data_IF_069112665584
#
_entry.id   IF_069112665584
#
_cell.length_a   1.000
_cell.length_b   1.000
_cell.length_c   1.000
_cell.angle_alpha   90.00
_cell.angle_beta   90.00
_cell.angle_gamma   90.00
#
_symmetry.space_group_name_H-M   'P 1'
#
loop_
_entity.id
_entity.type
_entity.pdbx_description
1 polymer ?
#
# COMPACT_ATOMS: atom_id res chain seq x y z
N UNK A 1 61.88 2.22 -9.83
CA UNK A 1 60.44 1.48 -10.24
C UNK A 1 59.51 2.62 -9.81
N UNK A 2 59.17 3.23 -10.59
CA UNK A 2 58.74 4.50 -10.02
C UNK A 2 57.11 4.14 -9.87
N UNK A 3 56.29 4.57 -9.16
CA UNK A 3 55.32 4.84 -8.71
C UNK A 3 55.11 6.61 -8.96
N UNK A 4 54.65 6.63 -9.87
CA UNK A 4 54.21 8.24 -10.07
C UNK A 4 52.81 8.51 -9.32
N UNK A 5 52.72 9.54 -8.64
CA UNK A 5 51.38 9.39 -7.75
C UNK A 5 50.66 10.27 -8.32
N UNK A 6 49.20 9.67 -7.99
CA UNK A 6 48.10 10.00 -8.68
C UNK A 6 47.70 11.53 -8.52
N UNK A 7 48.75 12.60 -8.18
CA UNK A 7 49.11 13.52 -8.14
C UNK A 7 49.82 14.33 -9.24
N UNK A 8 50.53 14.08 -10.21
CA UNK A 8 51.22 13.75 -11.31
C UNK A 8 50.34 13.98 -12.59
N UNK A 9 49.40 12.77 -12.62
CA UNK A 9 48.65 12.64 -13.80
C UNK A 9 47.25 14.48 -13.90
N UNK A 10 47.25 14.56 -12.76
CA UNK A 10 46.82 15.93 -12.72
C UNK A 10 47.46 16.82 -13.55
N UNK A 11 48.33 17.10 -13.11
CA UNK A 11 49.04 18.41 -13.57
C UNK A 11 49.63 18.57 -14.96
N UNK A 12 49.35 17.25 -16.16
CA UNK A 12 49.75 16.84 -17.63
C UNK A 12 48.77 17.19 -18.42
N UNK A 13 46.97 17.59 -18.29
CA UNK A 13 46.29 17.70 -19.00
C UNK A 13 45.85 19.79 -18.65
N UNK A 14 46.18 20.05 -20.24
CA UNK A 14 46.40 21.55 -20.16
C UNK A 14 44.97 22.04 -19.94
N UNK A 15 44.67 23.48 -19.69
CA UNK A 15 43.03 24.00 -19.22
C UNK A 15 42.25 23.36 -19.80
N UNK A 16 42.21 23.07 -20.96
CA UNK A 16 41.69 22.55 -22.40
C UNK A 16 40.78 21.24 -22.13
N UNK A 17 42.37 20.45 -21.12
CA UNK A 17 41.50 19.22 -21.28
C UNK A 17 41.31 18.66 -19.77
N UNK A 18 41.17 19.99 -19.22
CA UNK A 18 40.60 20.04 -17.98
C UNK A 18 39.40 20.48 -18.11
N UNK A 19 39.11 21.27 -18.79
CA UNK A 19 37.45 21.66 -18.83
C UNK A 19 36.73 20.29 -19.80
N UNK A 20 37.71 20.41 -20.79
CA UNK A 20 36.71 19.01 -21.58
C UNK A 20 36.35 17.72 -20.48
N UNK A 21 37.36 17.14 -19.55
CA UNK A 21 37.20 16.48 -18.52
C UNK A 21 35.66 16.88 -17.52
N UNK A 22 35.75 18.05 -17.33
CA UNK A 22 34.61 18.71 -16.76
C UNK A 22 33.79 18.74 -16.85
N UNK A 23 33.49 18.88 -18.31
CA UNK A 23 31.96 18.95 -19.31
C UNK A 23 31.27 17.44 -19.44
N UNK A 24 32.27 16.60 -19.58
CA UNK A 24 31.90 15.05 -19.57
C UNK A 24 31.21 14.55 -18.36
N UNK A 25 32.45 14.73 -17.27
CA UNK A 25 31.56 14.61 -15.87
C UNK A 25 30.11 14.70 -15.95
N UNK A 26 30.23 16.36 -16.09
CA UNK A 26 28.90 16.80 -16.22
C UNK A 26 27.41 16.29 -16.65
N UNK A 27 27.68 15.64 -18.28
CA UNK A 27 27.04 14.90 -18.72
C UNK A 27 26.92 13.62 -18.73
N UNK A 28 28.07 12.89 -17.71
CA UNK A 28 27.97 11.50 -17.44
C UNK A 28 27.03 11.59 -15.82
N UNK A 29 26.99 12.67 -15.14
CA UNK A 29 26.41 12.79 -13.99
C UNK A 29 24.63 13.09 -14.62
N UNK A 30 24.52 13.76 -15.77
CA UNK A 30 23.22 14.25 -16.07
C UNK A 30 22.21 12.82 -16.55
N UNK A 31 23.40 11.74 -17.03
CA UNK A 31 22.79 10.77 -17.61
C UNK A 31 22.26 9.77 -16.40
N UNK A 32 22.83 9.97 -15.40
CA UNK A 32 23.27 9.02 -14.28
C UNK A 32 21.86 9.42 -13.55
N UNK A 33 21.70 10.93 -13.77
CA UNK A 33 20.30 11.08 -12.86
C UNK A 33 19.21 10.78 -13.91
N UNK A 34 19.06 11.36 -15.16
CA UNK A 34 18.24 10.83 -15.70
C UNK A 34 17.54 9.39 -15.88
N UNK A 35 18.96 8.34 -15.64
CA UNK A 35 18.56 6.81 -16.12
C UNK A 35 17.97 6.07 -14.82
N UNK A 36 18.56 7.34 -13.28
CA UNK A 36 17.78 6.68 -11.83
C UNK A 36 16.61 7.53 -11.78
N UNK A 37 15.44 8.47 -12.47
CA UNK A 37 14.29 8.79 -12.31
C UNK A 37 13.51 7.91 -13.28
N UNK A 38 14.53 7.92 -14.67
CA UNK A 38 13.61 6.81 -15.31
C UNK A 38 12.85 5.20 -14.83
N UNK A 39 14.18 4.63 -14.03
CA UNK A 39 14.26 3.41 -13.06
C UNK A 39 13.46 3.66 -12.10
N UNK A 40 13.46 4.64 -11.42
CA UNK A 40 12.28 5.18 -10.53
C UNK A 40 11.24 4.96 -10.46
N UNK A 41 10.19 5.92 -11.83
CA UNK A 41 9.07 5.82 -12.65
C UNK A 41 8.76 4.36 -12.81
N UNK A 42 9.54 3.51 -13.39
CA UNK A 42 9.34 2.12 -14.21
C UNK A 42 9.01 1.18 -12.48
N UNK A 43 9.97 1.71 -11.88
CA UNK A 43 9.54 1.18 -10.22
C UNK A 43 8.31 1.26 -10.05
N UNK A 44 7.92 2.48 -9.90
CA UNK A 44 6.47 2.75 -9.25
C UNK A 44 5.02 2.31 -10.19
N UNK A 45 5.38 2.50 -11.36
CA UNK A 45 4.23 2.00 -12.56
C UNK A 45 4.01 0.32 -12.08
N UNK A 46 5.43 -0.43 -12.00
CA UNK A 46 5.37 -1.88 -11.39
C UNK A 46 4.46 -2.28 -10.32
N UNK A 47 4.90 -1.22 -9.36
CA UNK A 47 4.02 -1.40 -7.53
C UNK A 47 3.25 -1.19 -7.68
N UNK A 48 2.92 0.09 -8.43
CA UNK A 48 1.41 0.78 -7.37
C UNK A 48 0.22 0.48 -8.75
N UNK A 49 -1.11 0.73 -8.29
CA UNK A 49 -2.18 0.23 -8.69
C UNK A 49 -2.13 1.92 -9.34
N UNK A 50 -2.52 1.82 -11.03
CA UNK A 50 -2.27 3.43 -11.67
C UNK A 50 -3.66 4.18 -11.20
N UNK A 51 -4.75 3.56 -10.75
CA UNK A 51 -6.15 4.34 -10.23
C UNK A 51 -5.91 5.07 -9.35
N UNK A 52 -5.75 4.20 -8.33
CA UNK A 52 -5.78 4.43 -6.72
C UNK A 52 -4.18 5.29 -5.98
N UNK A 53 -3.22 5.05 -6.69
CA UNK A 53 -1.75 5.22 -6.46
C UNK A 53 -1.45 3.94 -5.25
N UNK A 54 -2.09 3.44 -4.64
CA UNK A 54 -1.78 2.69 -3.49
C UNK A 54 -0.59 1.62 -4.09
N UNK A 55 -0.46 0.74 -3.59
CA UNK A 55 0.30 -0.48 -3.34
C UNK A 55 -0.48 -1.56 -4.44
N UNK A 56 -0.05 -2.39 -5.28
CA UNK A 56 -0.48 -3.33 -5.40
C UNK A 56 -0.13 -4.63 -5.25
N UNK A 57 -0.59 -5.81 -5.52
CA UNK A 57 -0.49 -7.29 -5.49
C UNK A 57 1.09 -7.41 -5.13
N UNK A 58 1.92 -6.75 -6.70
CA UNK A 58 2.98 -7.29 -6.23
C UNK A 58 4.05 -6.64 -5.34
N UNK A 59 3.49 -5.40 -5.11
CA UNK A 59 4.39 -4.90 -3.67
C UNK A 59 3.98 -5.61 -2.60
N UNK A 60 2.56 -5.58 -2.37
CA UNK A 60 2.77 -6.42 -1.18
C UNK A 60 3.21 -7.47 -1.04
N UNK A 61 3.46 -8.33 -2.22
CA UNK A 61 4.34 -9.27 -1.88
C UNK A 61 5.73 -9.36 -1.76
N UNK A 62 6.32 -7.89 -2.38
CA UNK A 62 7.45 -7.79 -2.75
C UNK A 62 7.70 -7.34 -1.13
N UNK A 63 7.49 -6.60 -0.60
CA UNK A 63 7.63 -5.92 1.08
C UNK A 63 7.07 -5.88 2.27
N UNK A 64 5.99 -6.83 1.81
CA UNK A 64 4.77 -7.19 2.94
C UNK A 64 6.08 -8.52 3.53
N UNK A 65 6.56 -9.28 3.48
CA UNK A 65 7.48 -10.38 4.02
C UNK A 65 8.40 -9.61 5.27
N UNK A 66 9.12 -8.75 4.50
CA UNK A 66 10.10 -7.45 5.47
C UNK A 66 9.65 -7.16 6.00
N UNK A 67 8.26 -6.40 6.25
CA UNK A 67 7.33 -5.65 7.11
C UNK A 67 6.87 -6.66 8.32
N UNK A 68 6.39 -7.89 7.75
CA UNK A 68 6.11 -8.68 9.21
C UNK A 68 7.37 -9.53 10.22
N UNK A 69 8.37 -9.35 9.16
CA UNK A 69 9.74 -9.74 10.23
C UNK A 69 10.32 -9.12 11.48
N UNK A 70 9.90 -7.73 10.80
CA UNK A 70 10.50 -6.41 11.56
C UNK A 70 9.06 -6.06 12.79
N UNK A 71 8.06 -6.46 12.40
CA UNK A 71 6.86 -6.31 13.38
C UNK A 71 6.48 -7.09 14.69
N UNK A 72 6.32 -6.88 15.73
CA UNK A 72 6.52 -7.53 17.29
C UNK A 72 5.18 -8.53 17.07
N UNK A 73 4.46 -7.23 16.48
CA UNK A 73 2.16 -7.76 16.29
C UNK A 73 2.00 -7.31 14.85
N UNK A 74 1.04 -7.76 14.39
CA UNK A 74 1.03 -7.23 13.01
C UNK A 74 -0.75 -8.17 12.73
N UNK A 75 -1.42 -7.37 11.94
CA UNK A 75 -2.69 -7.87 11.36
C UNK A 75 -2.47 -7.59 9.65
N UNK A 76 -3.15 -8.39 9.07
CA UNK A 76 -3.03 -8.30 7.67
C UNK A 76 -4.90 -8.04 7.28
N UNK A 77 -5.05 -7.43 6.42
CA UNK A 77 -6.72 -6.82 6.29
C UNK A 77 -6.69 -7.44 5.00
N UNK A 78 -8.14 -7.79 4.26
CA UNK A 78 -9.01 -7.88 3.37
C UNK A 78 -10.24 -6.84 3.23
N UNK A 79 -10.24 -6.55 2.21
CA UNK A 79 -11.99 -5.75 2.54
C UNK A 79 -12.45 -5.32 0.85
N UNK A 80 -13.51 -5.68 0.87
CA UNK A 80 -13.93 -5.92 -0.26
C UNK A 80 -15.19 -5.06 -0.29
N UNK A 81 -15.56 -4.14 -1.21
CA UNK A 81 -16.50 -2.82 -1.57
C UNK A 81 -17.75 -3.46 -1.36
N UNK A 82 -18.82 -3.44 -0.44
CA UNK A 82 -19.92 -4.10 -0.71
C UNK A 82 -21.15 -2.63 -1.67
N UNK A 83 -22.05 -3.12 -2.77
CA UNK A 83 -22.63 -1.70 -3.78
C UNK A 83 -21.89 -1.28 -4.37
N UNK A 84 -20.58 -1.66 -4.63
CA UNK A 84 -19.47 -1.29 -5.65
C UNK A 84 -19.89 -1.61 -7.44
N UNK A 85 -20.77 -2.33 -7.62
CA UNK A 85 -21.07 -2.93 -8.71
C UNK A 85 -22.36 -2.19 -9.31
N UNK A 86 -23.42 -2.37 -8.36
CA UNK A 86 -24.40 -0.94 -8.34
C UNK A 86 -24.39 0.38 -8.93
N UNK A 87 -23.40 0.49 -8.24
CA UNK A 87 -22.48 2.18 -8.57
C UNK A 87 -22.13 2.25 -9.40
N UNK A 88 -21.48 1.29 -10.50
CA UNK A 88 -21.07 1.65 -11.98
C UNK A 88 -22.43 1.23 -12.54
N UNK A 89 -22.80 0.39 -12.70
CA UNK A 89 -24.05 0.58 -13.84
C UNK A 89 -25.29 1.15 -13.38
N UNK A 90 -25.58 2.11 -12.26
CA UNK A 90 -26.07 3.30 -12.29
C UNK A 90 -25.46 4.55 -12.74
N UNK A 91 -24.08 5.03 -12.46
CA UNK A 91 -23.06 6.01 -12.31
C UNK A 91 -22.09 6.09 -13.38
N UNK A 92 -21.76 4.75 -14.21
CA UNK A 92 -20.91 4.42 -15.38
C UNK A 92 -19.95 4.58 -14.34
N UNK A 93 -18.58 3.75 -15.03
CA UNK A 93 -17.44 3.72 -14.62
C UNK A 93 -16.42 5.00 -13.91
N UNK A 94 -16.58 5.47 -14.62
CA UNK A 94 -15.97 7.25 -14.56
C UNK A 94 -16.43 7.34 -13.05
N UNK A 95 -17.33 7.34 -12.35
CA UNK A 95 -18.43 7.90 -10.71
C UNK A 95 -17.53 6.43 -10.36
N UNK A 96 -17.84 4.91 -10.41
CA UNK A 96 -16.97 4.12 -10.00
C UNK A 96 -15.57 4.38 -9.78
N UNK A 97 -14.63 5.31 -10.10
CA UNK A 97 -12.99 4.92 -10.49
C UNK A 97 -13.30 5.72 -9.98
N UNK A 98 -13.61 6.85 -8.77
CA UNK A 98 -13.66 8.30 -8.55
C UNK A 98 -13.96 7.58 -6.84
N UNK A 99 -14.76 6.79 -6.47
CA UNK A 99 -15.08 5.74 -5.27
C UNK A 99 -14.29 5.36 -4.75
N UNK A 100 -13.30 3.93 -6.08
CA UNK A 100 -12.13 3.71 -5.74
C UNK A 100 -10.89 4.32 -5.15
N UNK A 101 -10.68 5.67 -6.00
CA UNK A 101 -9.49 6.32 -5.43
C UNK A 101 -9.81 7.25 -3.58
N UNK A 102 -11.45 7.31 -3.81
CA UNK A 102 -12.11 7.80 -2.32
C UNK A 102 -11.45 7.05 -1.11
N UNK A 103 -11.89 5.45 -1.76
CA UNK A 103 -11.67 4.55 -0.45
C UNK A 103 -10.42 4.43 -0.58
N UNK A 104 -9.42 4.34 -1.23
CA UNK A 104 -7.85 4.23 -1.11
C UNK A 104 -7.25 5.39 -0.38
N UNK A 105 -7.77 7.08 -0.77
CA UNK A 105 -7.00 7.52 0.36
C UNK A 105 -7.55 7.41 1.72
N UNK A 106 -8.90 6.94 2.24
CA UNK A 106 -9.41 7.06 3.13
C UNK A 106 -8.82 5.63 3.78
N UNK A 107 -8.47 4.39 3.33
CA UNK A 107 -7.98 3.36 3.67
C UNK A 107 -6.40 3.72 4.05
N UNK A 108 -5.73 4.46 3.39
CA UNK A 108 -4.58 5.34 3.34
C UNK A 108 -4.49 6.27 4.83
N UNK A 109 -5.01 6.57 5.08
CA UNK A 109 -5.50 7.74 6.02
C UNK A 109 -5.45 7.11 7.19
N UNK A 110 -6.10 6.15 7.44
CA UNK A 110 -6.25 5.77 8.86
C UNK A 110 -4.85 5.01 9.36
N UNK A 111 -4.20 5.09 8.60
CA UNK A 111 -2.61 3.70 8.68
C UNK A 111 -1.98 4.91 8.52
N UNK A 112 -0.84 4.29 9.69
CA UNK A 112 0.52 5.60 9.91
C UNK A 112 1.95 4.31 9.63
N UNK A 113 2.30 4.68 9.17
CA UNK A 113 3.69 3.71 8.45
C UNK A 113 3.35 2.30 7.92
N UNK A 114 2.27 1.74 7.82
CA UNK A 114 1.96 1.04 7.19
C UNK A 114 1.19 0.82 5.56
N UNK A 115 0.78 -0.24 5.45
CA UNK A 115 0.93 -0.61 3.36
C UNK A 115 -0.63 -0.79 3.43
N UNK A 116 -0.92 0.26 2.84
CA UNK A 116 -2.38 0.18 1.62
C UNK A 116 -1.90 -0.59 0.54
N UNK A 117 -3.30 -1.18 0.01
CA UNK A 117 -2.98 -2.22 -1.68
C UNK A 117 -4.49 -1.86 -1.46
N UNK A 118 -4.26 -1.96 -3.08
CA UNK A 118 -5.74 -2.55 -3.66
C UNK A 118 -5.11 -3.69 -4.83
N UNK A 119 -6.08 -4.46 -4.30
CA UNK A 119 -5.32 -6.00 -5.17
C UNK A 119 -6.16 -6.05 -6.35
N UNK A 120 -7.10 -5.55 -6.77
CA UNK A 120 -7.67 -5.49 -7.91
C UNK A 120 -9.02 -5.27 -7.75
N UNK A 121 -9.97 -5.07 -8.77
CA UNK A 121 -11.19 -4.08 -8.96
C UNK A 121 -12.12 -3.43 -7.73
N UNK A 122 -12.49 -4.03 -7.01
CA UNK A 122 -13.01 -3.28 -5.54
C UNK A 122 -12.67 -4.23 -4.39
N UNK A 123 -11.51 -4.92 -4.22
CA UNK A 123 -10.84 -5.58 -3.64
C UNK A 123 -9.29 -4.73 -3.42
N UNK A 124 -8.98 -4.30 -1.51
CA UNK A 124 -8.37 -3.70 -1.04
C UNK A 124 -7.40 -4.41 -0.13
N UNK A 125 -6.35 -4.50 0.48
CA UNK A 125 -5.62 -5.04 1.51
C UNK A 125 -4.96 -3.94 2.39
N UNK A 126 -4.47 -4.58 3.41
CA UNK A 126 -3.43 -3.39 4.39
C UNK A 126 -2.72 -4.24 5.24
N UNK A 127 -1.26 -4.20 5.15
CA UNK A 127 -0.35 -5.02 6.59
C UNK A 127 -0.47 -3.30 7.81
N UNK A 128 -0.68 -4.45 8.45
CA UNK A 128 -0.47 -3.23 9.85
C UNK A 128 0.12 -3.96 10.96
N UNK A 129 1.16 -2.75 11.10
CA UNK A 129 1.91 -2.94 12.49
C UNK A 129 1.64 -2.37 13.69
N UNK A 130 2.40 -2.84 14.64
CA UNK A 130 2.50 -2.20 15.86
C UNK A 130 2.25 -0.54 16.16
N UNK A 131 3.14 0.19 15.09
CA UNK A 131 3.39 1.54 14.55
C UNK A 131 1.58 1.89 14.76
N UNK A 132 0.60 1.40 13.88
CA UNK A 132 -0.48 1.64 13.67
C UNK A 132 -1.82 1.59 15.33
N UNK A 133 -1.08 1.20 16.01
CA UNK A 133 -1.64 0.73 16.96
C UNK A 133 -1.32 1.41 18.46
N UNK A 134 -0.51 2.66 17.93
CA UNK A 134 -0.19 4.03 19.16
C UNK A 134 -0.55 4.50 18.68
N UNK A 135 -0.76 5.10 19.96
CA UNK A 135 -1.89 6.61 20.29
C UNK A 135 -3.39 6.11 21.01
N UNK A 136 -4.53 6.57 19.91
CA UNK A 136 -5.43 6.23 20.29
C UNK A 136 -6.24 4.88 20.22
N UNK A 137 -5.67 3.88 19.22
CA UNK A 137 -5.84 3.10 18.19
C UNK A 137 -6.34 1.48 19.87
N UNK A 138 -5.16 1.44 20.35
CA UNK A 138 -5.01 0.62 21.72
C UNK A 138 -4.99 -0.85 21.14
N UNK A 139 -5.84 -0.92 20.19
CA UNK A 139 -5.90 -2.76 19.45
C UNK A 139 -6.56 -2.42 18.19
N UNK A 140 -6.59 -4.10 17.86
CA UNK A 140 -6.84 -4.08 16.24
C UNK A 140 -8.71 -4.07 15.99
N UNK A 141 -9.10 -4.31 16.91
CA UNK A 141 -10.57 -4.40 16.92
C UNK A 141 -11.13 -2.61 16.53
N UNK A 142 -10.29 -1.91 17.59
CA UNK A 142 -10.71 -0.56 17.27
C UNK A 142 -10.49 0.27 15.69
N UNK A 143 -8.89 -0.34 15.36
CA UNK A 143 -8.29 0.36 14.19
C UNK A 143 -9.29 -0.34 13.06
N UNK A 144 -9.96 -1.12 13.08
CA UNK A 144 -10.61 -2.08 12.16
C UNK A 144 -11.96 -1.08 11.97
N UNK A 145 -12.52 -1.04 13.03
CA UNK A 145 -13.84 -0.49 12.84
C UNK A 145 -13.52 1.03 12.61
N UNK A 146 -12.63 1.77 12.81
CA UNK A 146 -12.32 3.46 12.13
C UNK A 146 -12.27 2.84 10.83
N UNK A 147 -11.29 2.30 10.32
CA UNK A 147 -11.35 1.93 8.70
C UNK A 147 -12.48 1.85 8.36
N UNK A 148 -13.30 0.87 8.77
CA UNK A 148 -15.08 0.66 8.09
C UNK A 148 -15.64 1.65 8.27
N UNK A 149 -15.84 2.83 9.31
CA UNK A 149 -16.24 4.03 9.16
C UNK A 149 -15.06 4.80 8.49
N UNK A 150 -14.10 4.92 8.09
CA UNK A 150 -13.77 6.31 7.38
C UNK A 150 -14.34 5.49 5.65
N UNK A 151 -14.09 4.22 5.50
CA UNK A 151 -14.58 3.87 3.92
C UNK A 151 -16.25 3.78 3.66
N UNK A 152 -16.95 3.53 4.94
CA UNK A 152 -18.21 4.33 4.86
C UNK A 152 -19.07 5.66 4.80
N UNK A 153 -18.02 6.64 5.14
CA UNK A 153 -18.43 8.05 5.23
C UNK A 153 -19.02 8.34 3.56
N UNK A 154 -20.23 8.89 3.73
CA UNK A 154 -20.48 9.79 2.44
C UNK A 154 -19.87 10.49 1.44
N UNK A 155 -20.03 10.67 0.50
CA UNK A 155 -18.95 10.71 -0.57
C UNK A 155 -19.93 11.67 -1.59
N UNK A 156 -19.07 12.60 -2.17
CA UNK A 156 -19.96 13.37 -3.10
C UNK A 156 -18.97 13.67 -4.31
N UNK A 157 -19.92 12.70 -5.41
CA UNK A 157 -19.09 12.83 -6.35
C UNK A 157 -19.93 13.22 -7.83
N UNK A 158 -19.47 14.52 -8.61
CA UNK A 158 -20.33 14.43 -9.57
C UNK A 158 -21.73 15.12 -9.58
N UNK A 159 -21.86 15.88 -8.11
CA UNK A 159 -23.25 16.69 -7.49
C UNK A 159 -23.87 15.40 -6.95
N UNK A 160 -23.61 13.72 -7.26
CA UNK A 160 -24.73 12.76 -6.69
C UNK A 160 -23.48 12.46 -5.20
N UNK A 161 -24.25 12.19 -4.02
CA UNK A 161 -23.91 11.53 -2.42
C UNK A 161 -24.04 10.04 -2.81
N UNK A 162 -23.22 9.75 -2.39
CA UNK A 162 -22.41 8.21 -2.30
C UNK A 162 -22.25 7.73 -0.91
N UNK A 163 -22.67 6.63 -0.74
CA UNK A 163 -22.00 6.05 0.15
C UNK A 163 -21.96 3.97 -0.21
N UNK A 164 -20.75 4.01 0.54
CA UNK A 164 -20.27 2.29 -0.14
C UNK A 164 -20.07 1.69 1.18
N UNK A 165 -20.30 0.58 1.29
CA UNK A 165 -20.35 0.06 3.19
C UNK A 165 -18.03 -0.95 2.43
N UNK A 166 -17.75 -1.81 3.47
CA UNK A 166 -17.03 -3.31 3.07
C UNK A 166 -17.49 -3.48 4.26
N UNK A 167 -16.84 -5.11 3.36
CA UNK A 167 -16.61 -6.38 4.49
C UNK A 167 -15.44 -6.70 4.83
N UNK A 168 -14.50 -6.68 5.71
CA UNK A 168 -13.28 -6.41 6.58
C UNK A 168 -13.40 -7.96 6.52
N UNK A 169 -12.03 -8.66 6.60
CA UNK A 169 -11.49 -10.22 6.72
C UNK A 169 -9.96 -9.65 7.60
N UNK A 170 -10.02 -10.07 8.61
CA UNK A 170 -8.47 -9.47 9.11
C UNK A 170 -7.96 -11.10 9.67
N UNK A 171 -6.39 -11.08 9.92
CA UNK A 171 -6.20 -11.87 10.16
C UNK A 171 -4.83 -11.79 11.26
N UNK A 172 -4.94 -11.46 12.33
CA UNK A 172 -3.54 -10.94 13.49
C UNK A 172 -2.14 -12.30 13.66
N UNK A 173 -1.52 -11.96 14.10
CA UNK A 173 0.25 -12.72 14.04
C UNK A 173 1.00 -11.78 14.92
N UNK A 174 1.78 -12.49 15.09
CA UNK A 174 3.34 -12.29 16.28
C UNK A 174 4.24 -13.23 15.30
N UNK A 175 5.48 -12.61 14.81
CA UNK A 175 6.73 -12.94 14.31
C UNK A 175 6.60 -14.52 13.75
N UNK A 176 5.39 -15.05 13.30
CA UNK A 176 5.22 -16.54 12.63
C UNK A 176 5.62 -16.33 11.58
N UNK A 177 6.11 -17.98 10.79
CA UNK A 177 7.07 -18.05 9.52
C UNK A 177 5.40 -18.11 8.68
N UNK A 178 4.26 -17.87 8.93
CA UNK A 178 3.32 -17.53 7.84
C UNK A 178 3.63 -16.67 6.73
N UNK A 179 3.73 -17.70 5.40
CA UNK A 179 3.40 -16.61 4.13
C UNK A 179 2.62 -15.46 3.67
N UNK A 180 3.54 -14.39 3.03
CA UNK A 180 2.13 -13.51 2.66
C UNK A 180 0.87 -13.93 1.55
N UNK A 181 0.92 -14.75 0.75
CA UNK A 181 -0.06 -15.85 0.31
C UNK A 181 -0.88 -16.44 1.47
N UNK A 182 -0.53 -17.05 2.17
CA UNK A 182 -1.34 -17.81 3.27
C UNK A 182 -2.48 -16.68 4.36
N UNK A 183 -1.69 -15.79 4.41
CA UNK A 183 -1.92 -14.60 5.49
C UNK A 183 -3.41 -13.96 4.55
N UNK A 184 -2.90 -13.48 3.37
CA UNK A 184 -4.19 -13.07 2.61
C UNK A 184 -5.30 -14.06 2.57
N UNK A 185 -4.62 -15.58 2.07
CA UNK A 185 -6.01 -16.33 2.33
C UNK A 185 -6.79 -16.32 3.19
N UNK A 186 -6.09 -16.49 4.86
CA UNK A 186 -6.87 -16.06 6.30
C UNK A 186 -7.52 -14.73 6.23
N UNK A 187 -7.30 -13.87 5.83
CA UNK A 187 -7.97 -12.89 5.63
C UNK A 187 -8.95 -13.06 5.06
N UNK A 188 -8.90 -13.77 3.54
CA UNK A 188 -9.76 -13.80 2.83
C UNK A 188 -11.45 -14.28 3.25
N UNK A 189 -10.57 -15.75 3.89
CA UNK A 189 -11.71 -16.59 4.63
C UNK A 189 -12.70 -15.83 6.01
N UNK A 190 -12.26 -14.83 6.05
CA UNK A 190 -12.35 -14.18 7.57
C UNK A 190 -13.20 -12.82 7.36
N UNK A 191 -13.09 -12.57 5.86
CA UNK A 191 -13.68 -12.23 5.01
C UNK A 191 -15.33 -12.40 4.38
N UNK A 192 -14.99 -13.46 3.79
CA UNK A 192 -15.97 -14.25 3.08
C UNK A 192 -17.18 -14.34 4.61
N UNK A 193 -16.50 -15.14 5.76
CA UNK A 193 -17.20 -14.76 7.20
C UNK A 193 -18.57 -13.74 6.97
N UNK A 194 -17.85 -12.55 7.17
CA UNK A 194 -17.60 -10.93 7.38
C UNK A 194 -19.34 -11.08 6.46
N UNK A 195 -18.84 -11.37 5.48
CA UNK A 195 -19.88 -11.40 4.05
C UNK A 195 -21.53 -12.06 4.72
N UNK A 196 -20.99 -13.40 4.47
CA UNK A 196 -21.87 -14.05 4.99
C UNK A 196 -22.69 -13.71 6.07
N UNK A 197 -22.28 -13.65 6.86
CA UNK A 197 -23.07 -13.18 8.02
C UNK A 197 -23.56 -11.39 8.36
N UNK A 198 -23.30 -10.73 7.13
CA UNK A 198 -23.34 -9.58 7.26
C UNK A 198 -23.10 -8.58 8.63
N UNK A 199 -21.90 -9.18 8.81
CA UNK A 199 -20.82 -8.41 9.60
C UNK A 199 -19.75 -6.89 9.31
N UNK A 200 -19.72 -6.11 9.25
CA UNK A 200 -18.50 -4.96 9.02
C UNK A 200 -17.37 -5.91 8.88
N UNK A 201 -17.24 -6.70 10.01
CA UNK A 201 -15.62 -7.09 10.05
C UNK A 201 -15.91 -8.13 10.68
N UNK A 202 -14.56 -9.16 9.98
CA UNK A 202 -14.13 -10.33 11.20
C UNK A 202 -13.14 -10.88 11.36
N UNK A 203 -12.76 -10.64 12.37
CA UNK A 203 -10.34 -11.25 12.73
C UNK A 203 -10.83 -12.57 13.44
N UNK A 204 -10.05 -13.55 12.43
CA UNK A 204 -9.78 -14.40 12.68
C UNK A 204 -8.33 -14.44 13.56
N UNK A 205 -7.75 -14.68 14.54
CA UNK A 205 -6.78 -14.70 15.48
C UNK A 205 -6.75 -16.70 15.64
N UNK A 206 -5.04 -16.53 16.34
CA UNK A 206 -4.76 -17.90 16.56
C UNK A 206 -5.66 -18.69 17.47
N UNK A 207 -6.31 -17.61 18.35
CA UNK A 207 -7.24 -18.03 19.59
C UNK A 207 -8.58 -17.66 19.51
N UNK A 208 -8.75 -16.02 19.03
CA UNK A 208 -10.39 -15.80 19.07
C UNK A 208 -10.51 -15.30 17.65
N UNK A 209 -12.19 -15.90 17.28
CA UNK A 209 -12.96 -15.00 16.29
C UNK A 209 -13.57 -13.97 16.68
N UNK A 210 -13.34 -12.84 16.67
CA UNK A 210 -14.37 -11.56 17.18
C UNK A 210 -15.27 -11.02 16.18
N UNK A 211 -16.10 -11.16 15.89
CA UNK A 211 -17.70 -10.65 14.82
C UNK A 211 -18.26 -9.17 15.26
N UNK A 212 -18.16 -7.99 14.23
CA UNK A 212 -18.87 -6.68 14.61
C UNK A 212 -19.92 -6.92 13.67
N UNK A 213 -21.23 -6.96 14.34
CA UNK A 213 -22.31 -6.25 13.48
C UNK A 213 -22.32 -4.78 12.77
N UNK A 214 -23.27 -4.42 11.84
CA UNK A 214 -23.38 -2.86 11.10
C UNK A 214 -24.39 -2.26 12.34
N UNK A 215 -24.28 -1.24 12.93
CA UNK A 215 -25.39 -0.81 13.64
C UNK A 215 -25.72 0.35 12.54
#
# INVERSE_FOLDING_TARGET
>A
MDILSHADRRAAAGPDGQEAADAELARLRAQVARLESERAALWWAIHHDELTGLANRRLLNTVGPSMLRKATRYAVLVLDLNGFKPVNDRYGHAVGDEVLCTVGRRLSGCLVDDLAVRLGGDEFAAILTESSLGGTHGDWPTLVGEISEAVAEPMTIDGNELAVTASIGVTTGNRETATMPELIRRADLAMYHAKANRYCSYIAGPAVAIAWEQR
#
